data_IF_201020683315
#
_entry.id   IF_201020683315
#
_cell.length_a   1.000
_cell.length_b   1.000
_cell.length_c   1.000
_cell.angle_alpha   90.00
_cell.angle_beta   90.00
_cell.angle_gamma   90.00
#
_symmetry.space_group_name_H-M   'P 1'
#
loop_
_entity.id
_entity.type
_entity.pdbx_description
1 polymer ?
#
# COMPACT_ATOMS: atom_id res chain seq x y z
N UNK A 1 -15.39 7.32 -7.15
CA UNK A 1 -13.93 7.37 -8.19
C UNK A 1 -14.52 8.58 -9.17
N UNK A 2 -13.10 8.91 -9.32
CA UNK A 2 -12.74 10.69 -10.13
C UNK A 2 -11.73 10.28 -10.89
N UNK A 3 -11.78 11.04 -11.97
CA UNK A 3 -10.95 10.99 -12.71
C UNK A 3 -9.22 11.71 -11.86
N UNK A 4 -8.24 11.41 -11.45
CA UNK A 4 -7.18 12.28 -10.99
C UNK A 4 -7.38 11.72 -9.41
N UNK A 5 -8.52 10.64 -8.93
CA UNK A 5 -8.51 10.40 -7.73
C UNK A 5 -7.90 9.16 -7.77
N UNK A 6 -7.00 9.08 -6.21
CA UNK A 6 -6.30 8.20 -5.52
C UNK A 6 -6.47 8.43 -4.40
N UNK A 7 -7.37 7.33 -3.93
CA UNK A 7 -7.58 7.30 -2.41
C UNK A 7 -6.37 6.00 -1.68
N UNK A 8 -5.51 6.19 -0.96
CA UNK A 8 -4.93 5.44 -0.36
C UNK A 8 -5.30 4.81 0.91
N UNK A 9 -5.00 3.51 1.64
CA UNK A 9 -4.74 3.03 2.85
C UNK A 9 -3.25 2.43 3.02
N UNK A 10 -2.61 3.42 3.67
CA UNK A 10 -0.70 2.77 3.80
C UNK A 10 0.11 3.24 4.87
N UNK A 11 1.07 2.73 5.32
CA UNK A 11 1.81 3.04 6.17
C UNK A 11 3.59 3.36 6.03
N UNK A 12 3.95 4.57 7.16
CA UNK A 12 4.70 4.52 6.96
C UNK A 12 5.70 4.13 8.45
N UNK A 13 6.97 4.22 8.43
CA UNK A 13 8.01 3.74 9.60
C UNK A 13 7.30 4.86 10.43
N UNK A 14 7.31 4.73 11.80
CA UNK A 14 7.44 6.15 12.69
C UNK A 14 9.06 6.47 13.18
N UNK A 15 9.69 6.59 12.35
CA UNK A 15 11.23 6.50 13.06
C UNK A 15 11.83 5.96 11.27
N UNK A 16 12.99 7.07 11.07
CA UNK A 16 14.10 6.42 10.22
C UNK A 16 15.38 6.02 10.55
N UNK A 17 15.03 5.08 11.55
CA UNK A 17 15.84 3.52 11.91
C UNK A 17 17.27 2.96 10.86
N UNK A 18 16.48 2.94 9.59
CA UNK A 18 17.82 2.51 8.81
C UNK A 18 18.33 3.73 7.39
N UNK A 19 17.84 5.17 7.81
CA UNK A 19 17.98 5.98 6.91
C UNK A 19 16.98 6.73 6.67
N UNK A 20 17.29 7.61 5.68
CA UNK A 20 16.08 8.72 4.80
C UNK A 20 15.34 7.40 3.72
N UNK A 21 13.88 8.31 3.45
CA UNK A 21 13.05 7.13 2.61
C UNK A 21 13.86 6.99 1.28
N UNK A 22 13.94 5.88 0.82
CA UNK A 22 13.35 4.58 1.31
C UNK A 22 13.51 3.81 2.24
N UNK A 23 14.50 3.88 2.61
CA UNK A 23 15.21 3.10 3.56
C UNK A 23 14.24 2.26 4.70
N UNK A 24 13.33 3.09 5.39
CA UNK A 24 12.26 2.81 6.36
C UNK A 24 11.20 2.05 5.84
N UNK A 25 11.04 1.98 4.45
CA UNK A 25 10.16 0.76 3.52
C UNK A 25 8.87 1.90 3.90
N UNK A 26 7.94 1.45 3.20
CA UNK A 26 6.07 1.65 3.01
C UNK A 26 5.48 0.92 3.03
N UNK A 27 4.21 0.40 3.04
CA UNK A 27 3.28 -0.40 2.94
C UNK A 27 2.28 0.31 2.14
N UNK A 28 1.69 -0.13 0.95
CA UNK A 28 0.32 0.12 0.76
C UNK A 28 -0.40 -0.75 0.72
N UNK A 29 -1.61 -0.56 1.79
CA UNK A 29 -2.38 -1.34 1.86
C UNK A 29 -3.17 -1.95 0.96
N UNK A 30 -3.92 -0.55 0.19
CA UNK A 30 -4.70 -0.28 -0.41
C UNK A 30 -4.39 0.90 -1.34
N UNK A 31 -4.09 0.63 -3.01
CA UNK A 31 -4.19 2.17 -3.74
C UNK A 31 -5.32 2.11 -4.45
N UNK A 32 -6.36 3.00 -4.79
CA UNK A 32 -6.93 2.83 -5.88
C UNK A 32 -6.88 3.81 -6.76
N UNK A 33 -7.08 4.11 -7.99
CA UNK A 33 -6.76 5.04 -9.10
C UNK A 33 -7.69 5.49 -9.79
N UNK A 34 -8.56 6.31 -10.40
CA UNK A 34 -9.63 6.70 -11.12
C UNK A 34 -10.36 5.99 -10.76
N UNK A 35 -11.06 5.21 -12.22
CA UNK A 35 -11.86 4.60 -12.60
C UNK A 35 -11.88 2.87 -12.10
N UNK A 36 -10.94 2.74 -12.10
CA UNK A 36 -10.29 1.18 -12.29
C UNK A 36 -11.24 0.24 -11.61
N UNK A 37 -10.92 -1.09 -11.45
CA UNK A 37 -11.77 -2.09 -11.41
C UNK A 37 -10.72 -2.58 -10.56
N UNK A 38 -9.88 -2.27 -10.29
CA UNK A 38 -8.48 -3.25 -9.15
C UNK A 38 -8.27 -2.27 -8.19
N UNK A 39 -7.25 -2.64 -7.39
CA UNK A 39 -6.53 -1.88 -6.56
C UNK A 39 -5.10 -2.58 -6.75
N UNK A 40 -4.14 -1.80 -6.02
CA UNK A 40 -2.75 -2.07 -5.81
C UNK A 40 -2.40 -2.38 -4.27
N UNK A 41 -1.46 -3.34 -4.27
CA UNK A 41 -0.93 -3.51 -2.63
C UNK A 41 0.66 -3.89 -3.04
N UNK A 42 1.29 -3.10 -2.02
CA UNK A 42 2.70 -2.63 -2.69
C UNK A 42 3.48 -2.58 -1.66
N UNK A 43 4.84 -2.76 -1.70
CA UNK A 43 5.77 -2.52 -0.31
C UNK A 43 7.10 -1.89 -1.14
N UNK A 44 7.34 -1.04 -0.66
CA UNK A 44 8.76 0.11 -0.64
C UNK A 44 9.55 -0.34 0.23
N UNK A 45 10.75 -0.05 -0.40
CA UNK A 45 12.01 -0.14 0.45
C UNK A 45 13.54 0.34 -0.64
N UNK A 46 14.59 0.68 0.21
CA UNK A 46 15.38 0.54 -0.62
C UNK A 46 15.70 -0.38 -1.71
N UNK A 47 15.58 -2.01 -1.30
CA UNK A 47 15.70 -3.29 -2.00
C UNK A 47 14.93 -2.87 -3.41
N UNK A 48 13.50 -1.97 -3.45
CA UNK A 48 12.70 -1.99 -4.69
C UNK A 48 12.94 -0.99 -5.59
N UNK A 49 12.85 0.18 -4.26
CA UNK A 49 13.38 1.45 -5.45
C UNK A 49 14.68 1.78 -5.95
N UNK A 50 15.36 1.67 -5.04
CA UNK A 50 17.02 1.90 -5.39
C UNK A 50 17.82 0.69 -6.23
N UNK A 51 17.53 -0.31 -5.58
CA UNK A 51 18.02 -1.61 -6.38
C UNK A 51 17.51 -2.17 -7.29
N UNK A 52 16.17 -1.87 -7.44
CA UNK A 52 15.40 -2.20 -8.70
C UNK A 52 15.34 -3.52 -8.66
N UNK A 53 15.23 -4.77 -7.26
CA UNK A 53 14.58 -6.17 -6.99
C UNK A 53 13.15 -5.80 -7.18
N UNK A 54 12.54 -5.95 -8.18
CA UNK A 54 10.57 -5.81 -7.46
C UNK A 54 10.31 -7.34 -8.27
N UNK A 55 10.94 -7.84 -8.83
CA UNK A 55 10.66 -9.39 -8.99
C UNK A 55 10.80 -10.61 -8.19
N UNK A 56 11.59 -10.22 -7.42
CA UNK A 56 12.02 -11.60 -6.97
C UNK A 56 12.33 -11.15 -5.32
N UNK A 57 11.36 -11.04 -4.26
CA UNK A 57 10.39 -11.46 -4.97
C UNK A 57 9.53 -10.68 -5.22
N UNK A 58 8.04 -10.44 -5.81
CA UNK A 58 7.53 -9.45 -6.56
C UNK A 58 6.89 -8.68 -5.51
N UNK A 59 7.20 -6.92 -5.45
CA UNK A 59 7.33 -6.33 -4.25
C UNK A 59 5.72 -5.38 -4.12
N UNK A 60 4.47 -6.26 -5.41
CA UNK A 60 3.53 -5.84 -5.29
C UNK A 60 2.33 -6.48 -6.29
N UNK A 61 1.25 -6.55 -5.90
CA UNK A 61 0.05 -7.22 -6.70
C UNK A 61 -0.98 -6.18 -7.01
N UNK A 62 -1.88 -6.70 -7.95
CA UNK A 62 -3.30 -6.07 -8.44
C UNK A 62 -4.83 -6.99 -8.22
N UNK A 63 -5.36 -6.63 -7.42
CA UNK A 63 -6.54 -7.66 -7.03
C UNK A 63 -8.20 -6.33 -7.94
N UNK A 64 -8.32 -7.27 -8.27
CA UNK A 64 -10.08 -6.68 -8.53
C UNK A 64 -10.82 -6.66 -7.43
N UNK A 65 -11.61 -5.02 -7.55
CA UNK A 65 -12.58 -5.07 -6.19
C UNK A 65 -13.59 -4.32 -6.71
N UNK A 66 -14.90 -3.87 -6.02
CA UNK A 66 -16.08 -3.29 -6.88
C UNK A 66 -15.89 -2.05 -5.72
N UNK A 67 -15.24 -0.89 -6.41
CA UNK A 67 -14.82 0.23 -5.72
C UNK A 67 -16.23 0.63 -5.51
N UNK A 68 -17.03 0.69 -5.69
CA UNK A 68 -18.62 1.40 -5.47
C UNK A 68 -19.35 0.60 -3.97
N UNK A 69 -18.50 -0.59 -3.23
CA UNK A 69 -19.09 -1.42 -2.07
C UNK A 69 -18.14 -1.00 -0.87
N UNK A 70 -18.42 -0.75 -0.07
CA UNK A 70 -17.34 -1.63 1.27
C UNK A 70 -16.87 -2.65 1.19
N UNK A 71 -15.44 -2.38 1.05
CA UNK A 71 -14.38 -3.35 1.19
C UNK A 71 -13.23 -3.84 2.38
N UNK A 72 -13.10 -4.81 2.75
CA UNK A 72 -12.39 -4.79 4.06
C UNK A 72 -11.22 -5.14 3.58
N UNK A 73 -9.91 -4.17 3.65
CA UNK A 73 -8.87 -4.26 3.43
C UNK A 73 -7.93 -4.95 4.65
N UNK A 74 -6.80 -5.31 4.96
CA UNK A 74 -6.41 -5.80 5.72
C UNK A 74 -4.81 -6.05 5.44
N UNK A 75 -3.97 -6.17 6.36
CA UNK A 75 -3.01 -6.50 6.46
C UNK A 75 -2.83 -7.49 7.63
N UNK A 76 -2.05 -9.08 7.64
CA UNK A 76 -1.44 -9.09 8.51
C UNK A 76 0.06 -9.54 8.55
N UNK A 77 0.52 -8.65 9.88
CA UNK A 77 1.80 -8.58 9.71
C UNK A 77 2.78 -9.74 10.42
N UNK A 78 3.51 -10.34 10.13
CA UNK A 78 4.73 -11.57 10.77
C UNK A 78 6.26 -11.00 10.85
N UNK A 79 7.21 -11.68 11.54
CA UNK A 79 7.98 -11.30 11.31
C UNK A 79 9.16 -11.77 10.53
N UNK A 80 8.71 -12.10 9.47
CA UNK A 80 8.73 -13.15 8.32
C UNK A 80 7.93 -12.90 7.08
N UNK A 81 6.87 -12.30 7.41
CA UNK A 81 6.06 -12.01 5.79
C UNK A 81 4.96 -10.80 6.22
N UNK A 82 4.61 -9.95 5.20
CA UNK A 82 3.54 -9.39 5.10
C UNK A 82 2.82 -9.96 4.80
N UNK A 83 1.20 -10.38 4.68
CA UNK A 83 0.48 -10.86 3.95
C UNK A 83 -1.01 -9.93 3.99
N UNK A 84 -0.99 -9.35 2.84
CA UNK A 84 -2.30 -8.53 1.92
C UNK A 84 -3.02 -9.18 1.71
N UNK A 85 -4.66 -9.25 2.41
CA UNK A 85 -6.00 -9.45 2.27
C UNK A 85 -7.29 -8.59 1.51
N UNK A 86 -8.00 -9.10 0.74
CA UNK A 86 -9.32 -8.31 0.65
C UNK A 86 -10.79 -9.33 0.85
N UNK A 87 -11.56 -8.68 1.51
CA UNK A 87 -12.67 -9.53 1.89
C UNK A 87 -11.97 -10.74 2.23
N UNK A 88 -11.20 -10.71 3.25
CA UNK A 88 -10.81 -12.15 3.98
C UNK A 88 -9.71 -13.76 3.24
N UNK A 89 -9.68 -12.70 1.49
CA UNK A 89 -8.79 -13.97 1.09
C UNK A 89 -7.72 -12.90 1.01
N UNK A 90 -6.69 -14.23 0.99
CA UNK A 90 -5.33 -13.26 0.62
C UNK A 90 -5.06 -12.85 -0.89
N UNK A 91 -4.54 -11.94 -0.96
CA UNK A 91 -4.29 -11.38 -2.18
C UNK A 91 -2.81 -11.44 -2.96
N UNK A 92 -1.63 -10.88 -1.84
CA UNK A 92 -0.24 -10.79 -1.57
C UNK A 92 -0.10 -10.79 -0.30
N UNK A 93 1.48 -11.92 -1.03
CA UNK A 93 2.01 -12.38 0.06
C UNK A 93 3.91 -11.78 -0.20
N UNK A 94 4.31 -10.30 0.99
CA UNK A 94 5.94 -10.21 0.88
C UNK A 94 6.76 -10.57 1.53
N UNK A 95 7.42 -11.61 1.28
CA UNK A 95 8.43 -12.59 2.74
C UNK A 95 9.63 -11.84 2.86
N UNK A 96 10.07 -11.78 4.08
CA UNK A 96 11.35 -11.80 4.50
C UNK A 96 12.57 -12.41 3.70
N UNK A 97 13.13 -11.99 3.07
CA UNK A 97 14.78 -13.31 2.33
C UNK A 97 15.28 -13.23 3.05
N UNK A 98 15.69 -14.94 3.01
CA UNK A 98 17.15 -14.98 4.33
C UNK A 98 18.01 -14.69 3.98
N UNK A 99 19.24 -14.01 4.43
CA UNK A 99 20.35 -13.38 4.27
C UNK A 99 20.69 -11.80 3.56
N UNK A 100 19.35 -11.42 2.98
CA UNK A 100 18.97 -10.19 2.89
C UNK A 100 18.88 -9.08 4.35
N UNK A 101 19.57 -8.17 4.17
CA UNK A 101 19.68 -6.98 5.29
C UNK A 101 18.82 -6.32 4.84
N UNK A 102 18.25 -4.94 6.08
CA UNK A 102 16.82 -3.87 6.46
C UNK A 102 16.63 -3.73 5.16
N UNK A 103 17.46 -3.62 3.62
CA UNK A 103 17.54 -2.76 2.48
C UNK A 103 16.21 -3.67 1.99
N UNK A 104 15.76 -4.91 2.23
CA UNK A 104 15.04 -5.71 1.54
C UNK A 104 13.75 -5.72 2.72
N UNK A 105 13.97 -5.83 4.27
CA UNK A 105 12.86 -6.33 5.46
C UNK A 105 13.15 -5.10 6.13
N UNK A 106 12.68 -3.86 6.09
CA UNK A 106 12.91 -2.79 7.30
C UNK A 106 11.16 -2.68 7.91
N UNK A 107 10.59 -3.77 7.80
CA UNK A 107 9.16 -3.67 8.40
C UNK A 107 9.17 -4.68 9.93
N UNK A 108 10.85 -4.53 10.48
CA UNK A 108 10.54 -4.96 11.75
C UNK A 108 11.08 -3.59 13.10
N UNK A 109 10.01 -2.86 12.64
CA UNK A 109 9.95 -1.22 13.68
C UNK A 109 8.43 -0.89 13.11
N UNK A 110 8.04 0.04 13.93
CA UNK A 110 6.89 0.54 14.26
C UNK A 110 6.54 1.81 12.78
N UNK A 111 5.11 1.10 12.88
CA UNK A 111 4.56 2.30 11.10
C UNK A 111 3.65 2.81 11.87
N UNK A 112 3.14 3.73 11.19
CA UNK A 112 2.11 5.02 11.64
C UNK A 112 0.89 4.34 10.26
N UNK A 113 0.08 4.34 10.17
CA UNK A 113 -1.54 4.24 9.53
C UNK A 113 -1.66 5.51 9.27
N UNK A 114 -2.00 6.00 7.39
CA UNK A 114 -2.09 7.04 6.30
C UNK A 114 -2.95 6.43 5.73
N UNK A 115 -4.30 6.84 6.32
CA UNK A 115 -6.02 7.26 5.49
C UNK A 115 -6.20 8.09 4.48
N UNK A 116 -6.30 8.81 3.23
CA UNK A 116 -6.16 9.68 2.73
C UNK A 116 -6.86 9.52 1.11
N UNK A 117 -7.54 10.60 0.53
CA UNK A 117 -7.71 10.58 -0.82
C UNK A 117 -7.15 11.85 -1.15
N UNK A 118 -5.89 10.77 -1.76
CA UNK A 118 -4.94 11.84 -2.75
C UNK A 118 -5.80 12.55 -4.02
N UNK A 119 -5.20 13.49 -4.68
CA UNK A 119 -6.18 14.19 -5.91
C UNK A 119 -4.65 14.79 -7.11
N UNK A 120 -5.12 13.87 -8.33
CA UNK A 120 -3.86 14.43 -9.15
C UNK A 120 -2.32 13.78 -8.84
N UNK A 121 -1.64 13.67 -9.71
CA UNK A 121 -0.14 13.20 -9.46
C UNK A 121 -0.09 12.05 -10.78
N UNK A 122 1.59 11.89 -10.80
CA UNK A 122 1.94 11.58 -12.26
C UNK A 122 1.64 10.03 -12.66
N UNK A 123 0.66 9.26 -11.74
CA UNK A 123 0.33 8.18 -11.64
C UNK A 123 -1.41 8.29 -12.16
N UNK A 124 -1.94 8.96 -11.74
CA UNK A 124 -3.41 9.05 -11.90
C UNK A 124 -3.54 10.20 -12.75
N UNK A 125 -2.65 11.05 -13.28
CA UNK A 125 -2.81 12.37 -14.25
C UNK A 125 -3.20 13.29 -13.41
N UNK A 126 -3.88 14.22 -14.52
CA UNK A 126 -4.74 15.86 -13.87
C UNK A 126 -6.08 15.31 -13.24
N UNK A 127 -6.25 16.01 -12.80
CA UNK A 127 -8.15 16.08 -11.81
C UNK A 127 -9.05 16.34 -13.06
N UNK A 128 -9.89 15.69 -12.64
CA UNK A 128 -11.10 16.41 -13.68
C UNK A 128 -12.23 16.94 -12.81
N UNK A 129 -12.11 18.32 -12.84
CA UNK A 129 -12.82 19.50 -11.93
C UNK A 129 -14.33 18.59 -11.63
N UNK A 130 -14.94 18.45 -12.40
CA UNK A 130 -16.34 18.29 -12.92
C UNK A 130 -16.62 16.76 -12.43
N UNK A 131 -15.75 15.82 -12.30
CA UNK A 131 -15.79 14.62 -11.45
C UNK A 131 -15.72 15.02 -9.39
N UNK A 132 -15.44 16.42 -9.49
CA UNK A 132 -15.58 16.68 -7.60
C UNK A 132 -17.15 16.89 -7.11
N UNK A 133 -17.55 16.71 -5.88
CA UNK A 133 -16.25 16.00 -4.70
C UNK A 133 -16.18 14.81 -5.06
N UNK A 134 -15.08 14.05 -5.09
CA UNK A 134 -14.75 12.62 -4.22
C UNK A 134 -14.97 12.07 -3.02
N UNK A 135 -15.12 11.12 -2.83
CA UNK A 135 -15.19 10.41 -1.31
C UNK A 135 -14.53 9.27 -1.16
N UNK A 136 -13.70 9.17 -0.06
CA UNK A 136 -13.53 7.66 0.52
C UNK A 136 -14.00 7.77 1.78
N UNK A 137 -14.97 6.62 2.34
CA UNK A 137 -15.66 6.38 3.19
C UNK A 137 -15.20 5.45 3.90
N UNK A 138 -14.86 5.74 5.19
CA UNK A 138 -14.09 4.66 6.62
C UNK A 138 -15.08 4.40 7.22
N UNK A 139 -15.77 3.30 7.14
CA UNK A 139 -16.69 2.76 8.21
C UNK A 139 -16.19 2.37 9.62
N UNK A 140 -14.99 1.50 9.55
CA UNK A 140 -14.13 1.44 10.38
C UNK A 140 -12.60 0.88 10.39
N UNK A 141 -11.39 1.39 11.10
CA UNK A 141 -10.03 0.75 11.67
C UNK A 141 -10.28 -0.38 12.70
N UNK A 142 -9.73 -1.66 12.73
CA UNK A 142 -9.09 -2.31 13.79
C UNK A 142 -7.81 -2.93 13.74
N UNK A 143 -7.19 -2.99 15.43
CA UNK A 143 -5.90 -2.94 14.96
C UNK A 143 -6.06 -4.22 15.88
N UNK A 144 -5.57 -5.45 15.79
CA UNK A 144 -4.94 -6.76 16.43
C UNK A 144 -4.09 -6.90 17.04
N UNK A 145 -3.50 -7.49 18.39
CA UNK A 145 -2.16 -7.60 18.58
C UNK A 145 -1.96 -9.31 19.40
#
# INVERSE_FOLDING_TARGET
MAQGAWPAIWMLAEEERYGPYPKNGEIDIMEHLNFEDKIYQTTHSYYTLNLKQTENPPHGATTPVKADDYNIYALSWYPDRLVFQLNGKETFVYPRLNGVDASQWPYDQPFYLIIDQQLGGNWVGPVDLDHLPVEMAIDWVKLYQ
#
